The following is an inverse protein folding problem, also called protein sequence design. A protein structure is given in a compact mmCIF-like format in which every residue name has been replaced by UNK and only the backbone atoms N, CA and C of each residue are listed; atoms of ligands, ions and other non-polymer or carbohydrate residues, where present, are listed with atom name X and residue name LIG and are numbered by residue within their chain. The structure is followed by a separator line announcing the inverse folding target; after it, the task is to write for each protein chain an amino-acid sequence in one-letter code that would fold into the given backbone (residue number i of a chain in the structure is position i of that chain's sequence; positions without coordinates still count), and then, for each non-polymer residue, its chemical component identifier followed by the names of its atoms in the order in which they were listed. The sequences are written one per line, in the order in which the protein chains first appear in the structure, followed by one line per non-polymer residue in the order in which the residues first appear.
data_IF_288741509981
#
_entry.id   IF_288741509981
#
_cell.length_a   1.000
_cell.length_b   1.000
_cell.length_c   1.000
_cell.angle_alpha   90.00
_cell.angle_beta   90.00
_cell.angle_gamma   90.00
#
_symmetry.space_group_name_H-M   'P 1'
#
loop_
_entity.id
_entity.type
_entity.pdbx_description
1 polymer ?
#
# COMPACT_ATOMS: atom_id res chain seq x y z
N UNK A 1 22.11 -7.07 -41.81
CA UNK A 1 21.32 -6.95 -40.61
C UNK A 1 21.84 -5.75 -39.30
N UNK A 2 21.39 -5.27 -39.86
CA UNK A 2 21.52 -3.68 -38.63
C UNK A 2 19.92 -3.02 -38.24
N UNK A 3 19.89 -3.57 -37.01
CA UNK A 3 18.56 -3.33 -36.20
C UNK A 3 17.93 -1.77 -36.15
N UNK A 4 16.96 -1.37 -36.08
CA UNK A 4 16.22 0.11 -36.28
C UNK A 4 16.04 0.62 -34.76
N UNK A 5 16.72 2.04 -34.88
CA UNK A 5 16.62 2.83 -33.70
C UNK A 5 15.53 3.54 -33.71
N UNK A 6 14.83 2.91 -32.60
CA UNK A 6 13.44 3.59 -32.25
C UNK A 6 13.26 4.96 -32.03
N UNK A 7 13.35 5.97 -32.36
CA UNK A 7 12.90 7.10 -32.03
C UNK A 7 11.60 6.98 -30.90
N UNK A 8 11.91 7.14 -29.45
CA UNK A 8 10.53 7.73 -29.06
C UNK A 8 10.08 9.04 -29.29
N UNK A 9 9.00 8.93 -29.95
CA UNK A 9 8.20 9.96 -30.16
C UNK A 9 7.32 10.56 -29.04
N UNK A 10 7.46 12.01 -29.16
CA UNK A 10 7.44 12.70 -27.86
C UNK A 10 5.78 12.87 -27.95
N UNK A 11 4.82 12.38 -27.47
CA UNK A 11 3.98 12.40 -26.63
C UNK A 11 3.08 13.91 -27.12
N UNK A 12 2.27 14.37 -27.48
CA UNK A 12 1.75 15.33 -27.62
C UNK A 12 0.96 15.46 -26.75
N UNK A 13 1.47 17.32 -25.91
CA UNK A 13 0.43 17.98 -24.42
C UNK A 13 -0.88 17.82 -24.49
N UNK A 14 -1.31 16.66 -23.94
CA UNK A 14 -3.21 17.11 -23.75
C UNK A 14 -3.67 17.89 -22.83
N UNK A 15 -3.96 19.31 -23.21
CA UNK A 15 -4.58 19.86 -22.15
C UNK A 15 -5.28 19.27 -21.72
N UNK A 16 -5.74 19.22 -19.92
CA UNK A 16 -6.17 18.62 -19.31
C UNK A 16 -7.44 19.84 -19.31
N UNK A 17 -8.68 19.53 -20.06
CA UNK A 17 -9.90 20.22 -19.55
C UNK A 17 -10.28 19.78 -18.54
N UNK A 18 -10.59 21.37 -17.51
CA UNK A 18 -11.01 20.99 -16.36
C UNK A 18 -12.39 20.25 -16.45
N UNK A 19 -12.99 19.47 -15.96
CA UNK A 19 -14.16 18.56 -15.54
C UNK A 19 -14.75 19.60 -14.63
N UNK A 20 -15.77 20.65 -15.13
CA UNK A 20 -16.77 21.71 -14.58
C UNK A 20 -17.44 20.83 -13.58
N UNK A 21 -17.36 21.73 -12.18
CA UNK A 21 -17.72 20.91 -11.02
C UNK A 21 -19.11 21.23 -10.35
N UNK A 22 -19.72 20.37 -11.20
CA UNK A 22 -21.51 19.98 -11.32
C UNK A 22 -21.41 18.48 -11.88
N UNK A 23 -21.41 17.58 -10.46
CA UNK A 23 -22.03 15.82 -11.20
C UNK A 23 -22.74 16.02 -11.36
N UNK A 24 -23.55 15.46 -12.87
CA UNK A 24 -24.70 15.59 -13.31
C UNK A 24 -25.25 13.77 -12.71
N UNK A 25 -25.15 13.47 -11.66
CA UNK A 25 -25.48 12.12 -10.89
C UNK A 25 -26.39 12.46 -10.12
N UNK A 26 -27.80 12.38 -10.53
CA UNK A 26 -29.09 12.05 -9.89
C UNK A 26 -29.02 11.21 -8.64
N UNK A 27 -28.12 12.13 -7.71
CA UNK A 27 -28.36 11.28 -6.15
C UNK A 27 -29.31 10.74 -5.79
N UNK A 28 -30.85 11.28 -6.06
CA UNK A 28 -32.12 10.81 -5.46
C UNK A 28 -32.51 9.23 -6.27
N UNK A 29 -32.16 9.46 -7.48
CA UNK A 29 -32.57 8.59 -8.35
C UNK A 29 -31.65 6.97 -7.95
N UNK A 30 -30.40 7.13 -7.97
CA UNK A 30 -29.13 6.31 -7.07
C UNK A 30 -29.65 5.92 -6.13
N UNK A 31 -30.69 6.25 -5.00
CA UNK A 31 -30.76 6.18 -3.31
C UNK A 31 -31.86 4.72 -3.84
N UNK A 32 -32.91 4.67 -4.70
CA UNK A 32 -34.25 4.64 -5.08
C UNK A 32 -34.03 3.45 -5.36
N UNK A 33 -33.48 3.06 -6.52
CA UNK A 33 -33.38 2.28 -7.41
C UNK A 33 -31.93 1.19 -6.66
N UNK A 34 -32.76 0.13 -6.26
CA UNK A 34 -31.69 -1.03 -6.03
C UNK A 34 -31.29 -1.76 -7.80
N UNK A 35 -29.80 -1.57 -8.14
CA UNK A 35 -29.10 -1.98 -8.75
C UNK A 35 -29.19 -3.39 -8.99
N UNK A 36 -29.09 -4.09 -10.10
CA UNK A 36 -28.60 -5.46 -10.64
C UNK A 36 -27.36 -5.71 -10.43
N UNK A 37 -26.78 -6.46 -10.12
CA UNK A 37 -25.05 -6.77 -10.22
C UNK A 37 -24.96 -7.40 -11.83
N UNK A 38 -23.59 -6.38 -12.16
CA UNK A 38 -23.57 -6.89 -13.49
C UNK A 38 -22.30 -8.01 -13.21
N UNK A 39 -22.21 -8.82 -14.21
CA UNK A 39 -21.51 -9.87 -14.30
C UNK A 39 -19.97 -9.81 -13.83
N UNK A 40 -19.73 -8.45 -14.53
CA UNK A 40 -18.27 -8.32 -14.32
C UNK A 40 -17.91 -7.45 -12.60
N UNK A 41 -18.74 -7.89 -11.94
CA UNK A 41 -18.28 -7.52 -10.59
C UNK A 41 -19.38 -8.47 -9.99
N UNK A 42 -18.20 -9.69 -9.53
CA UNK A 42 -18.64 -10.49 -8.59
C UNK A 42 -18.65 -9.70 -7.30
N UNK A 43 -19.99 -9.98 -6.46
CA UNK A 43 -20.21 -9.92 -5.41
C UNK A 43 -19.58 -9.76 -4.23
N UNK A 44 -19.23 -8.54 -3.77
CA UNK A 44 -18.04 -8.38 -3.09
C UNK A 44 -17.30 -9.10 -1.66
N UNK A 45 -16.22 -10.14 -2.63
CA UNK A 45 -16.07 -11.45 -1.81
C UNK A 45 -15.84 -11.09 -0.25
N UNK A 46 -16.77 -11.85 0.54
CA UNK A 46 -16.77 -11.57 2.38
C UNK A 46 -15.42 -11.71 2.63
N UNK A 47 -14.66 -12.43 1.80
CA UNK A 47 -12.80 -12.30 1.91
C UNK A 47 -12.48 -10.56 2.44
N UNK A 48 -12.82 -9.77 1.52
CA UNK A 48 -12.34 -8.37 1.34
C UNK A 48 -13.49 -8.06 2.21
N UNK A 49 -14.52 -7.71 2.36
CA UNK A 49 -14.92 -7.71 3.74
C UNK A 49 -14.69 -7.81 4.75
N UNK A 50 -14.30 -8.61 5.37
CA UNK A 50 -13.71 -9.75 6.35
C UNK A 50 -12.38 -8.65 6.58
N UNK A 51 -11.33 -8.73 5.37
CA UNK A 51 -10.51 -7.98 6.01
C UNK A 51 -10.54 -6.86 6.05
N UNK A 52 -11.41 -5.82 5.83
CA UNK A 52 -12.01 -4.40 5.85
C UNK A 52 -12.62 -4.12 7.27
N UNK A 53 -13.52 -5.20 7.79
CA UNK A 53 -13.96 -5.01 9.28
C UNK A 53 -12.53 -5.29 10.49
N UNK A 54 -12.33 -6.49 9.97
CA UNK A 54 -11.27 -7.05 11.04
C UNK A 54 -10.18 -5.71 11.09
N UNK A 55 -9.71 -5.17 10.00
CA UNK A 55 -9.07 -3.57 10.28
C UNK A 55 -9.86 -2.24 10.92
N UNK A 56 -10.70 -2.08 11.02
CA UNK A 56 -11.46 -1.03 11.62
C UNK A 56 -11.47 -1.00 12.94
N UNK A 57 -10.91 -2.01 13.71
CA UNK A 57 -10.76 -1.88 15.25
C UNK A 57 -9.33 -2.52 15.34
N UNK A 58 -8.80 -2.61 14.16
CA UNK A 58 -6.76 -2.74 14.97
C UNK A 58 -6.52 -0.98 14.84
N UNK A 59 -6.28 -0.97 15.98
CA UNK A 59 -4.73 0.18 16.40
C UNK A 59 -3.87 0.01 15.19
N UNK A 60 -3.83 0.69 14.05
CA UNK A 60 -1.96 0.60 13.71
C UNK A 60 -1.33 0.88 14.53
N UNK A 61 -0.21 0.20 14.48
CA UNK A 61 1.11 0.80 15.36
C UNK A 61 1.52 2.08 14.81
N UNK A 62 2.28 2.67 15.58
CA UNK A 62 2.60 4.26 15.64
C UNK A 62 3.96 3.66 14.41
N UNK A 63 3.78 4.82 13.14
CA UNK A 63 4.87 5.21 12.25
C UNK A 63 6.20 4.30 12.74
N UNK A 64 7.16 4.16 12.01
CA UNK A 64 8.67 3.99 12.78
C UNK A 64 9.44 5.18 11.92
N UNK A 65 10.15 5.83 12.76
CA UNK A 65 11.25 6.47 12.06
C UNK A 65 12.49 5.37 11.36
N UNK A 66 12.56 6.24 10.65
CA UNK A 66 13.81 6.16 9.49
C UNK A 66 15.09 6.51 10.16
N UNK A 67 16.19 5.60 10.67
CA UNK A 67 17.24 6.11 10.88
C UNK A 67 17.84 5.71 10.46
N UNK A 68 19.66 6.18 10.28
CA UNK A 68 21.10 5.44 9.80
C UNK A 68 21.59 5.05 11.03
N UNK A 69 21.66 3.47 11.05
CA UNK A 69 22.94 3.39 12.35
C UNK A 69 23.78 2.46 11.76
N UNK A 70 24.88 2.55 12.82
CA UNK A 70 25.79 1.24 12.19
C UNK A 70 25.90 0.40 13.22
N UNK A 71 25.81 -0.46 12.42
CA UNK A 71 25.97 -2.18 13.39
C UNK A 71 27.21 -2.49 13.15
N UNK A 72 27.11 -3.57 14.07
CA UNK A 72 29.43 -4.66 13.51
C UNK A 72 28.39 -5.17 12.53
N UNK A 73 29.46 -6.01 12.14
CA UNK A 73 29.24 -6.64 10.46
C UNK A 73 28.64 -8.03 10.72
N UNK A 74 29.28 -8.46 11.78
CA UNK A 74 28.89 -10.17 12.25
C UNK A 74 27.43 -9.89 12.81
N UNK A 75 27.22 -9.09 13.50
CA UNK A 75 25.94 -8.94 13.69
C UNK A 75 24.88 -9.10 13.34
N UNK A 76 25.04 -7.99 11.77
CA UNK A 76 23.88 -7.86 11.09
C UNK A 76 23.69 -8.66 9.86
N UNK A 77 24.81 -10.19 9.71
CA UNK A 77 25.29 -11.13 9.09
C UNK A 77 24.36 -12.42 9.54
N UNK A 78 24.56 -12.34 11.01
CA UNK A 78 23.79 -13.23 11.98
C UNK A 78 22.51 -12.64 11.89
N UNK A 79 21.77 -11.59 11.92
CA UNK A 79 20.58 -11.20 11.57
C UNK A 79 20.15 -11.74 10.41
N UNK A 80 21.08 -11.78 8.98
CA UNK A 80 20.60 -11.90 7.91
C UNK A 80 20.22 -13.59 7.25
N UNK A 81 21.41 -14.21 8.20
CA UNK A 81 20.79 -15.89 7.97
C UNK A 81 20.00 -16.17 8.38
N UNK A 82 19.03 -15.67 9.44
CA UNK A 82 17.94 -16.18 10.39
C UNK A 82 16.72 -15.68 8.99
N UNK A 83 17.20 -15.36 8.22
CA UNK A 83 16.05 -14.97 6.60
C UNK A 83 15.42 -13.65 6.59
N UNK A 84 14.07 -13.64 5.95
CA UNK A 84 13.59 -12.23 5.37
C UNK A 84 13.25 -11.40 6.76
N UNK A 85 12.86 -10.28 7.11
CA UNK A 85 12.43 -9.52 7.91
C UNK A 85 13.36 -9.51 9.89
N UNK A 86 15.09 -9.18 8.87
CA UNK A 86 15.88 -9.45 9.31
C UNK A 86 15.81 -7.88 10.56
N UNK A 87 15.52 -6.58 9.98
CA UNK A 87 15.59 -5.34 10.74
C UNK A 87 14.17 -5.25 11.77
N UNK A 88 13.27 -6.20 11.22
CA UNK A 88 11.72 -5.94 12.12
C UNK A 88 12.52 -6.82 13.42
N UNK A 89 13.21 -7.71 13.47
CA UNK A 89 13.90 -8.47 14.82
C UNK A 89 15.18 -7.63 15.39
N UNK A 90 15.72 -7.07 14.75
CA UNK A 90 16.84 -6.09 15.18
C UNK A 90 15.62 -5.27 16.06
N UNK A 91 14.88 -4.25 15.54
CA UNK A 91 13.71 -3.59 16.11
C UNK A 91 13.60 -3.96 17.71
N UNK A 92 12.50 -5.64 17.54
CA UNK A 92 11.75 -6.37 18.71
C UNK A 92 12.98 -6.26 19.68
N UNK A 93 14.32 -6.55 19.57
CA UNK A 93 15.52 -6.98 20.17
C UNK A 93 15.68 -5.54 21.09
N UNK A 94 16.09 -4.58 20.08
CA UNK A 94 16.27 -2.91 20.63
C UNK A 94 14.85 -2.90 21.66
N UNK A 95 13.54 -2.99 21.22
CA UNK A 95 12.70 -2.80 22.04
C UNK A 95 12.30 -3.97 23.32
N UNK A 96 13.07 -4.99 23.12
CA UNK A 96 12.72 -6.13 24.24
C UNK A 96 13.88 -5.31 25.30
N UNK A 97 15.37 -4.47 25.10
CA UNK A 97 16.34 -4.60 25.88
C UNK A 97 15.73 -2.91 26.20
N UNK A 98 15.38 -2.37 25.84
CA UNK A 98 14.70 -0.67 26.25
C UNK A 98 13.34 -1.44 27.44
N UNK A 99 12.30 -2.32 27.08
CA UNK A 99 11.55 -2.32 28.05
C UNK A 99 12.10 -3.34 29.42
N UNK A 100 13.29 -3.82 29.53
CA UNK A 100 14.04 -4.44 30.26
C UNK A 100 15.09 -3.75 31.52
N UNK A 101 15.47 -2.71 30.76
CA UNK A 101 16.26 -1.49 31.12
C UNK A 101 15.74 -0.20 32.03
N UNK A 102 14.22 0.10 32.05
CA UNK A 102 13.75 0.74 32.32
C UNK A 102 12.77 0.43 33.56
#
# INVERSE_FOLDING_TARGET
MKSASSRSGKRPNAKRVSTSATSRTDVVRLRTTKGKPAPDHPEADLRHIVRGVVRRGLKLPPPKSAISLRMDRDVLEWFKTQGPGYQTRINAVLRAFRDASV
#
